data_IF_444520736537
#
_entry.id   IF_444520736537
#
_cell.length_a   1.000
_cell.length_b   1.000
_cell.length_c   1.000
_cell.angle_alpha   90.00
_cell.angle_beta   90.00
_cell.angle_gamma   90.00
#
_symmetry.space_group_name_H-M   'P 1'
#
loop_
_entity.id
_entity.type
_entity.pdbx_description
1 polymer ?
#
# COMPACT_ATOMS: atom_id res chain seq x y z
N UNK A 1 -3.88 6.96 -7.97
CA UNK A 1 -4.36 5.96 -7.27
C UNK A 1 -4.40 5.03 -8.54
N UNK A 2 -4.85 3.80 -7.58
CA UNK A 2 -4.89 2.61 -8.89
C UNK A 2 -6.54 1.54 -7.61
N UNK A 3 -7.56 1.39 -8.17
CA UNK A 3 -8.66 0.99 -7.92
C UNK A 3 -8.49 -0.64 -8.44
N UNK A 4 -8.85 -1.41 -7.99
CA UNK A 4 -9.04 -2.70 -8.31
C UNK A 4 -10.98 -2.74 -7.54
N UNK A 5 -11.24 -3.40 -8.27
CA UNK A 5 -13.13 -3.66 -8.57
C UNK A 5 -13.23 -5.16 -8.42
N UNK A 6 -13.57 -5.79 -7.56
CA UNK A 6 -14.43 -7.81 -8.24
C UNK A 6 -15.68 -7.23 -8.62
N UNK A 7 -16.27 -7.98 -8.88
CA UNK A 7 -17.81 -8.37 -9.66
C UNK A 7 -17.90 -9.67 -10.12
N UNK A 8 -19.19 -9.72 -9.40
CA UNK A 8 -20.11 -10.81 -9.54
C UNK A 8 -21.52 -10.51 -10.31
N UNK A 9 -21.79 -10.79 -11.52
CA UNK A 9 -23.26 -10.18 -11.75
C UNK A 9 -24.32 -11.53 -11.64
N UNK A 10 -25.51 -11.07 -11.61
CA UNK A 10 -26.61 -11.96 -11.13
C UNK A 10 -26.64 -12.84 -12.82
N UNK A 11 -27.34 -13.93 -11.98
CA UNK A 11 -27.00 -14.94 -13.26
C UNK A 11 -27.85 -14.88 -14.49
N UNK A 12 -28.54 -15.27 -15.77
CA UNK A 12 -29.18 -14.97 -17.11
C UNK A 12 -30.92 -15.56 -16.14
N UNK A 13 -30.98 -16.23 -15.35
CA UNK A 13 -32.38 -16.64 -14.78
C UNK A 13 -32.94 -15.59 -13.74
N UNK A 14 -31.84 -14.84 -13.07
CA UNK A 14 -32.35 -13.89 -12.00
C UNK A 14 -33.35 -12.40 -12.41
N UNK A 15 -34.46 -11.97 -11.86
CA UNK A 15 -35.21 -11.18 -11.93
C UNK A 15 -34.52 -10.13 -12.33
N UNK A 16 -35.26 -8.94 -13.22
CA UNK A 16 -34.95 -7.97 -13.66
C UNK A 16 -34.87 -6.62 -12.47
N UNK A 17 -35.28 -6.54 -11.63
CA UNK A 17 -34.65 -5.84 -10.69
C UNK A 17 -33.63 -6.24 -9.74
N UNK A 18 -33.01 -7.38 -9.65
CA UNK A 18 -31.63 -7.83 -8.74
C UNK A 18 -30.61 -7.47 -10.17
N UNK A 19 -30.50 -7.32 -11.33
CA UNK A 19 -30.26 -7.05 -12.55
C UNK A 19 -29.84 -6.11 -12.66
N UNK A 20 -31.23 -4.89 -12.63
CA UNK A 20 -31.25 -3.45 -12.73
C UNK A 20 -30.24 -2.35 -11.34
N UNK A 21 -30.82 -3.29 -10.13
CA UNK A 21 -29.99 -3.33 -8.84
C UNK A 21 -28.04 -3.28 -8.96
N UNK A 22 -27.94 -4.13 -9.54
CA UNK A 22 -26.14 -4.46 -10.04
C UNK A 22 -25.78 -3.51 -10.82
N UNK A 23 -26.32 -3.34 -11.91
CA UNK A 23 -25.91 -1.99 -13.10
C UNK A 23 -25.90 -0.90 -11.97
N UNK A 24 -26.77 -0.28 -11.35
CA UNK A 24 -26.87 0.42 -10.63
C UNK A 24 -26.17 0.83 -9.53
N UNK A 25 -25.52 -0.45 -9.00
CA UNK A 25 -24.31 -0.26 -7.90
C UNK A 25 -22.77 -0.08 -8.99
N UNK A 26 -22.79 -0.63 -10.10
CA UNK A 26 -21.83 -0.54 -10.71
C UNK A 26 -21.75 0.68 -11.32
N UNK A 27 -22.44 1.11 -11.44
CA UNK A 27 -22.54 2.93 -11.72
C UNK A 27 -22.01 3.87 -10.97
N UNK A 28 -22.31 3.25 -9.86
CA UNK A 28 -22.10 4.81 -8.00
C UNK A 28 -20.86 4.17 -8.06
N UNK A 29 -20.50 2.78 -8.07
CA UNK A 29 -18.70 2.42 -8.15
C UNK A 29 -17.73 2.99 -9.22
N UNK A 30 -18.35 3.32 -10.54
CA UNK A 30 -17.91 3.85 -11.56
C UNK A 30 -17.78 5.47 -11.35
N UNK A 31 -18.59 6.05 -11.00
CA UNK A 31 -18.40 7.58 -10.88
C UNK A 31 -17.85 8.03 -9.52
N UNK A 32 -17.89 7.27 -8.64
CA UNK A 32 -16.98 7.41 -7.49
C UNK A 32 -15.69 7.54 -7.65
N UNK A 33 -15.36 7.12 -8.66
CA UNK A 33 -13.79 6.68 -9.06
C UNK A 33 -13.55 8.07 -10.13
N UNK A 34 -12.42 8.55 -9.52
CA UNK A 34 -11.94 9.58 -10.21
C UNK A 34 -11.69 9.24 -11.80
N UNK A 35 -11.66 10.13 -13.18
CA UNK A 35 -11.45 9.41 -14.23
C UNK A 35 -10.14 9.78 -14.62
N UNK A 36 -9.11 10.31 -13.95
CA UNK A 36 -7.64 10.44 -13.77
C UNK A 36 -7.11 8.92 -13.17
N UNK A 37 -8.05 8.57 -12.49
CA UNK A 37 -7.22 7.24 -11.62
C UNK A 37 -7.21 5.58 -12.52
N UNK A 38 -6.79 4.89 -12.13
CA UNK A 38 -6.81 3.42 -12.52
C UNK A 38 -7.80 2.84 -12.02
N UNK A 39 -8.03 2.01 -12.94
CA UNK A 39 -9.20 1.18 -12.44
C UNK A 39 -8.78 -0.63 -12.83
N UNK A 40 -9.22 -1.31 -12.41
CA UNK A 40 -9.14 -2.18 -12.89
C UNK A 40 -10.41 -3.19 -12.47
N UNK A 41 -10.88 -3.51 -12.79
CA UNK A 41 -12.28 -4.18 -12.60
C UNK A 41 -12.00 -5.67 -13.29
N UNK A 42 -12.50 -6.51 -12.48
CA UNK A 42 -12.77 -8.23 -12.53
C UNK A 42 -13.40 -8.69 -12.28
N UNK A 43 -14.07 -10.16 -12.86
CA UNK A 43 -14.81 -11.08 -12.24
C UNK A 43 -15.60 -11.50 -13.19
N UNK A 44 -16.49 -11.91 -12.65
CA UNK A 44 -17.47 -13.11 -13.06
C UNK A 44 -18.96 -11.78 -13.90
N UNK A 45 -19.27 -12.31 -15.07
CA UNK A 45 -20.41 -10.98 -15.24
C UNK A 45 -21.86 -11.52 -15.96
N UNK A 46 -21.25 -13.10 -15.82
CA UNK A 46 -22.27 -14.26 -16.54
C UNK A 46 -23.13 -13.36 -17.55
N UNK A 47 -22.14 -12.58 -18.37
CA UNK A 47 -22.21 -12.39 -19.73
C UNK A 47 -22.08 -12.77 -20.54
N UNK A 48 -22.02 -13.19 -22.06
CA UNK A 48 -21.20 -13.12 -23.16
C UNK A 48 -21.22 -12.27 -24.40
N UNK A 49 -19.84 -11.76 -24.37
CA UNK A 49 -19.95 -10.85 -25.22
C UNK A 49 -19.84 -10.94 -26.74
N UNK A 50 -19.31 -12.36 -27.19
CA UNK A 50 -19.28 -13.13 -28.01
C UNK A 50 -18.49 -12.77 -29.21
N UNK A 51 -17.85 -13.49 -30.20
CA UNK A 51 -16.94 -13.47 -30.76
C UNK A 51 -16.74 -11.82 -31.90
N UNK A 52 -18.02 -11.32 -32.42
CA UNK A 52 -17.53 -10.24 -32.95
C UNK A 52 -17.94 -9.14 -32.10
N UNK A 53 -17.21 -7.56 -32.63
CA UNK A 53 -17.44 -6.49 -31.68
C UNK A 53 -18.20 -5.31 -32.73
N UNK A 54 -18.73 -5.69 -33.53
CA UNK A 54 -20.58 -5.14 -34.25
C UNK A 54 -20.71 -3.87 -33.03
N UNK A 55 -20.65 -2.79 -33.64
CA UNK A 55 -21.23 -1.64 -32.74
C UNK A 55 -20.36 -1.69 -31.71
N UNK A 56 -19.41 -2.03 -31.44
CA UNK A 56 -18.58 -2.15 -29.80
C UNK A 56 -17.13 -1.97 -29.92
N UNK A 57 -16.68 -1.93 -31.49
CA UNK A 57 -15.40 -1.91 -31.84
C UNK A 57 -14.17 -0.95 -31.19
N UNK A 58 -14.74 0.07 -30.00
CA UNK A 58 -13.97 1.15 -28.87
C UNK A 58 -13.51 0.08 -28.00
N UNK A 59 -14.94 -0.79 -27.39
CA UNK A 59 -14.65 -1.23 -26.51
C UNK A 59 -14.14 -3.02 -26.29
N UNK A 60 -14.89 -3.61 -27.73
CA UNK A 60 -14.45 -4.36 -27.89
C UNK A 60 -13.24 -5.08 -28.48
N UNK A 61 -12.34 -5.96 -28.43
CA UNK A 61 -10.79 -5.86 -29.31
C UNK A 61 -11.14 -7.35 -30.78
N UNK A 62 -12.71 -7.70 -30.67
CA UNK A 62 -13.17 -8.65 -31.72
C UNK A 62 -12.67 -10.11 -31.77
N UNK A 63 -12.32 -10.63 -30.67
CA UNK A 63 -11.55 -11.65 -30.41
C UNK A 63 -12.17 -12.39 -29.27
N UNK A 64 -13.67 -12.29 -29.08
CA UNK A 64 -14.42 -13.16 -27.46
C UNK A 64 -14.69 -14.60 -28.03
N UNK A 65 -15.60 -15.14 -27.45
CA UNK A 65 -15.54 -16.73 -27.49
C UNK A 65 -17.07 -16.42 -27.72
N UNK A 66 -17.45 -17.37 -28.53
CA UNK A 66 -19.30 -17.87 -28.31
C UNK A 66 -19.87 -16.63 -29.07
N UNK A 67 -21.27 -16.67 -29.32
CA UNK A 67 -22.32 -15.34 -29.08
C UNK A 67 -22.74 -14.79 -28.32
N UNK A 68 -23.29 -13.46 -28.77
CA UNK A 68 -23.26 -12.60 -27.60
C UNK A 68 -24.73 -12.53 -27.26
N UNK A 69 -25.01 -12.49 -25.82
CA UNK A 69 -26.60 -12.82 -25.36
C UNK A 69 -26.78 -11.14 -24.27
N UNK A 70 -27.96 -11.41 -24.22
CA UNK A 70 -28.05 -10.03 -23.54
C UNK A 70 -27.48 -9.03 -22.53
N UNK A 71 -26.98 -10.12 -21.73
CA UNK A 71 -25.87 -9.81 -20.51
C UNK A 71 -24.80 -9.54 -20.31
N UNK A 72 -23.87 -10.19 -21.78
CA UNK A 72 -22.87 -9.58 -22.73
C UNK A 72 -23.41 -8.23 -23.17
N UNK A 73 -24.38 -8.23 -23.76
CA UNK A 73 -24.82 -6.69 -24.20
C UNK A 73 -24.58 -5.35 -23.42
N UNK A 74 -25.26 -5.79 -22.16
CA UNK A 74 -25.41 -4.65 -21.11
C UNK A 74 -24.18 -4.92 -20.70
N UNK A 75 -23.46 -5.92 -20.57
CA UNK A 75 -21.92 -5.37 -20.34
C UNK A 75 -21.21 -4.39 -20.76
N UNK A 76 -20.89 -4.61 -22.53
CA UNK A 76 -20.40 -3.70 -23.74
C UNK A 76 -21.35 -2.42 -23.82
N UNK A 77 -22.48 -2.22 -23.26
CA UNK A 77 -23.06 -0.70 -22.79
C UNK A 77 -22.38 -0.13 -22.03
N UNK A 78 -22.66 -1.13 -20.29
CA UNK A 78 -21.75 -0.41 -19.24
C UNK A 78 -19.78 -0.03 -19.82
N UNK A 79 -19.47 -0.93 -20.19
CA UNK A 79 -18.26 -0.37 -20.88
C UNK A 79 -18.24 0.55 -22.06
N UNK A 80 -19.06 0.78 -23.01
CA UNK A 80 -19.12 2.06 -23.83
C UNK A 80 -19.63 3.63 -22.94
N UNK A 81 -20.32 3.34 -21.67
CA UNK A 81 -20.61 4.54 -21.04
C UNK A 81 -19.44 5.01 -20.53
N UNK A 82 -18.60 3.73 -20.01
CA UNK A 82 -17.15 4.57 -19.05
C UNK A 82 -16.32 4.70 -19.71
N UNK A 83 -16.29 4.02 -21.00
CA UNK A 83 -14.78 4.34 -21.73
C UNK A 83 -14.15 3.37 -21.55
N UNK A 84 -14.29 1.75 -21.29
CA UNK A 84 -13.62 0.53 -20.87
C UNK A 84 -13.77 -0.35 -22.04
N UNK A 85 -12.35 -1.00 -21.70
CA UNK A 85 -12.16 -1.60 -22.86
C UNK A 85 -12.41 -3.52 -22.03
N UNK A 86 -12.93 -4.47 -22.90
CA UNK A 86 -13.00 -5.65 -22.41
C UNK A 86 -11.37 -6.40 -22.44
N UNK A 87 -10.77 -6.20 -21.93
CA UNK A 87 -9.10 -6.50 -22.22
C UNK A 87 -8.94 -7.89 -22.68
N UNK A 88 -9.75 -8.66 -22.52
CA UNK A 88 -9.57 -10.52 -22.75
C UNK A 88 -10.10 -10.26 -24.40
N UNK A 89 -11.12 -9.65 -25.23
CA UNK A 89 -11.30 -9.39 -26.07
C UNK A 89 -10.30 -9.03 -27.41
N UNK A 90 -9.29 -8.34 -27.00
CA UNK A 90 -8.04 -7.46 -27.86
C UNK A 90 -6.63 -8.80 -28.30
N UNK A 91 -6.67 -9.80 -27.14
CA UNK A 91 -5.17 -10.57 -27.61
C UNK A 91 -6.27 -11.53 -28.46
N UNK A 92 -5.32 -12.10 -29.34
CA UNK A 92 -5.58 -13.63 -30.06
C UNK A 92 -5.09 -14.55 -29.01
N UNK A 93 -5.98 -15.63 -29.58
CA UNK A 93 -5.82 -16.98 -28.51
C UNK A 93 -6.96 -18.11 -29.77
N UNK A 94 -6.09 -19.40 -28.96
CA UNK A 94 -7.06 -19.93 -28.98
C UNK A 94 -8.62 -20.26 -28.24
N UNK A 95 -9.26 -20.71 -28.75
CA UNK A 95 -10.64 -21.27 -27.96
C UNK A 95 -10.68 -21.51 -26.56
N UNK A 96 -9.90 -22.77 -26.25
CA UNK A 96 -9.50 -22.86 -25.16
C UNK A 96 -8.61 -22.12 -23.62
N UNK A 97 -7.77 -21.18 -24.35
CA UNK A 97 -7.55 -19.99 -23.70
C UNK A 97 -8.53 -18.91 -23.43
N UNK A 98 -9.56 -18.87 -24.33
CA UNK A 98 -10.51 -17.81 -23.76
C UNK A 98 -11.27 -18.24 -23.08
N UNK A 99 -12.21 -19.44 -22.81
CA UNK A 99 -13.05 -20.66 -21.91
C UNK A 99 -12.99 -19.36 -20.84
N UNK A 100 -13.74 -19.34 -19.71
CA UNK A 100 -13.14 -19.07 -18.75
C UNK A 100 -14.12 -20.46 -17.83
N UNK A 101 -15.26 -20.45 -18.34
CA UNK A 101 -16.21 -21.80 -17.44
C UNK A 101 -16.59 -22.52 -18.59
N UNK A 102 -16.50 -23.70 -17.78
CA UNK A 102 -16.58 -25.20 -17.88
C UNK A 102 -17.37 -26.06 -17.77
N UNK A 103 -18.50 -26.70 -18.33
CA UNK A 103 -19.58 -27.60 -17.71
C UNK A 103 -20.00 -28.70 -18.33
N UNK A 104 -19.22 -30.15 -18.25
CA UNK A 104 -19.91 -30.84 -19.05
C UNK A 104 -19.28 -30.15 -20.48
N UNK A 105 -19.74 -30.38 -21.76
CA UNK A 105 -19.90 -30.65 -23.02
C UNK A 105 -20.07 -28.84 -23.00
N UNK A 106 -20.47 -27.33 -21.90
CA UNK A 106 -20.99 -26.43 -21.90
C UNK A 106 -19.54 -25.74 -22.04
N UNK A 107 -18.90 -24.99 -23.07
CA UNK A 107 -17.99 -24.08 -22.76
C UNK A 107 -18.42 -22.88 -22.79
N UNK A 108 -17.79 -21.59 -22.02
CA UNK A 108 -18.47 -20.25 -22.37
C UNK A 108 -17.13 -19.41 -21.59
N UNK A 109 -17.13 -18.27 -22.47
CA UNK A 109 -16.53 -16.68 -21.41
C UNK A 109 -17.73 -15.96 -20.97
N UNK A 110 -17.32 -15.89 -19.63
CA UNK A 110 -18.07 -15.09 -18.53
C UNK A 110 -17.30 -13.91 -17.55
N UNK A 111 -15.84 -14.73 -17.39
CA UNK A 111 -14.84 -13.70 -16.14
C UNK A 111 -14.41 -12.70 -17.11
N UNK A 112 -14.33 -11.48 -16.77
CA UNK A 112 -13.76 -10.73 -17.62
C UNK A 112 -12.84 -9.34 -16.87
N UNK A 113 -11.60 -9.47 -17.72
CA UNK A 113 -10.99 -7.80 -17.33
C UNK A 113 -11.57 -6.59 -17.95
N UNK A 114 -12.14 -5.96 -17.32
CA UNK A 114 -12.26 -4.55 -17.77
C UNK A 114 -11.49 -3.42 -17.19
N UNK A 115 -10.80 -2.14 -18.24
CA UNK A 115 -10.20 -1.17 -17.60
C UNK A 115 -10.42 -0.22 -18.42
N UNK A 116 -10.04 1.59 -17.94
CA UNK A 116 -10.04 2.43 -18.68
C UNK A 116 -8.97 2.52 -20.24
N UNK A 117 -9.65 3.17 -21.43
CA UNK A 117 -8.92 2.06 -23.05
C UNK A 117 -7.94 3.24 -22.14
N UNK A 118 -7.70 4.31 -21.98
CA UNK A 118 -6.19 4.62 -22.04
C UNK A 118 -5.29 3.84 -21.36
N UNK A 119 -5.07 3.29 -20.42
CA UNK A 119 -4.58 2.01 -20.22
C UNK A 119 -4.48 0.53 -20.65
N UNK A 120 -4.80 0.86 -21.96
CA UNK A 120 -4.63 -0.47 -22.65
C UNK A 120 -3.63 -0.52 -22.92
N UNK A 121 -2.82 0.11 -23.26
CA UNK A 121 -1.58 0.20 -23.64
C UNK A 121 -0.70 -0.59 -22.33
N UNK A 122 -0.85 -0.57 -21.30
CA UNK A 122 0.10 -1.48 -20.08
C UNK A 122 -0.61 -2.34 -20.36
N UNK A 123 -1.56 -3.25 -20.69
CA UNK A 123 -1.54 -4.73 -21.24
C UNK A 123 -1.26 -5.03 -21.65
N UNK A 124 -0.08 -6.48 -21.09
CA UNK A 124 0.94 -7.09 -21.89
C UNK A 124 -0.08 -8.34 -22.87
N UNK A 125 -1.18 -9.23 -21.65
CA UNK A 125 -1.13 -10.19 -22.05
C UNK A 125 -2.67 -10.39 -21.23
N UNK A 126 -3.92 -11.11 -21.48
CA UNK A 126 -4.81 -11.67 -20.74
C UNK A 126 -5.11 -12.90 -21.18
N UNK A 127 -5.37 -13.48 -20.58
CA UNK A 127 -5.32 -15.43 -20.65
C UNK A 127 -5.60 -15.99 -19.78
N UNK A 128 -6.57 -16.95 -19.95
CA UNK A 128 -7.11 -18.46 -19.50
C UNK A 128 -6.15 -19.55 -19.43
N UNK A 129 -5.77 -19.98 -18.27
CA UNK A 129 -4.94 -21.20 -17.14
C UNK A 129 -5.97 -22.22 -17.91
N UNK A 130 -5.76 -23.09 -18.77
CA UNK A 130 -6.60 -24.75 -18.67
C UNK A 130 -5.75 -25.76 -17.79
N UNK A 131 -6.83 -26.34 -16.87
CA UNK A 131 -5.91 -27.53 -16.43
C UNK A 131 -5.29 -27.23 -14.71
N UNK A 132 -6.21 -25.98 -13.65
CA UNK A 132 -5.57 -26.25 -12.98
C UNK A 132 -7.29 -26.16 -12.24
N UNK A 133 -7.04 -27.13 -11.21
CA UNK A 133 -8.15 -28.29 -10.97
C UNK A 133 -8.74 -27.96 -9.22
N UNK A 134 -8.79 -26.32 -9.21
CA UNK A 134 -9.35 -25.91 -8.24
C UNK A 134 -10.67 -26.08 -7.73
N UNK A 135 -11.11 -25.19 -9.12
CA UNK A 135 -12.32 -24.94 -8.99
C UNK A 135 -12.69 -26.24 -10.33
N UNK A 136 -13.78 -26.65 -9.59
CA UNK A 136 -14.52 -27.85 -11.51
C UNK A 136 -15.06 -27.45 -12.64
N UNK A 137 -15.49 -26.06 -12.42
CA UNK A 137 -16.26 -25.29 -13.60
C UNK A 137 -15.04 -24.05 -13.99
N UNK A 138 -15.06 -23.06 -13.20
CA UNK A 138 -14.30 -22.27 -13.79
C UNK A 138 -12.85 -22.34 -14.25
N UNK A 139 -12.13 -21.15 -14.86
CA UNK A 139 -10.75 -21.38 -15.14
C UNK A 139 -10.25 -20.14 -14.82
N UNK A 140 -8.70 -20.21 -14.39
CA UNK A 140 -7.96 -18.75 -14.12
C UNK A 140 -8.04 -17.97 -14.94
N UNK A 141 -8.56 -16.84 -14.94
CA UNK A 141 -8.31 -15.64 -15.59
C UNK A 141 -7.10 -14.87 -15.34
N UNK A 142 -6.16 -14.69 -15.85
CA UNK A 142 -4.84 -13.76 -15.72
C UNK A 142 -4.59 -12.21 -16.57
N UNK A 143 -4.43 -11.71 -16.21
CA UNK A 143 -4.13 -10.49 -16.55
C UNK A 143 -2.62 -9.74 -16.07
N UNK A 144 -2.00 -9.18 -17.32
CA UNK A 144 -0.57 -9.16 -17.53
C UNK A 144 -0.09 -7.59 -17.55
N UNK A 145 -0.18 -7.07 -16.27
CA UNK A 145 0.48 -5.34 -16.62
C UNK A 145 1.51 -4.71 -16.06
N UNK A 146 1.70 -4.17 -17.03
CA UNK A 146 3.01 -3.15 -16.92
C UNK A 146 2.86 -2.26 -16.18
N UNK A 147 3.08 -2.35 -14.69
CA UNK A 147 3.02 -0.61 -13.87
C UNK A 147 4.44 -0.15 -13.94
N UNK A 148 4.44 1.12 -14.37
CA UNK A 148 5.57 1.95 -13.92
C UNK A 148 5.18 2.67 -12.67
N UNK A 149 5.95 2.35 -11.77
CA UNK A 149 6.55 2.44 -10.32
C UNK A 149 7.06 3.70 -10.42
N UNK A 150 6.38 5.12 -10.01
CA UNK A 150 7.10 6.28 -10.23
C UNK A 150 8.10 6.21 -8.63
N UNK A 151 9.63 6.58 -8.95
CA UNK A 151 10.51 6.56 -7.68
C UNK A 151 10.09 8.06 -7.03
N UNK A 152 9.40 7.67 -5.65
CA UNK A 152 9.63 8.72 -4.97
C UNK A 152 10.93 9.39 -4.80
N UNK A 153 10.56 10.96 -5.12
CA UNK A 153 11.65 11.73 -5.35
C UNK A 153 12.05 11.15 -3.96
N UNK A 154 13.97 11.48 -3.83
CA UNK A 154 14.22 11.75 -3.00
C UNK A 154 13.99 12.56 -2.10
N UNK A 155 13.43 12.38 -0.78
CA UNK A 155 12.92 13.29 0.37
C UNK A 155 14.32 14.97 0.43
N UNK A 156 13.77 15.66 0.08
CA UNK A 156 14.89 16.86 0.20
C UNK A 156 15.69 16.97 1.34
N UNK A 157 16.87 17.22 1.23
CA UNK A 157 17.89 16.89 1.74
C UNK A 157 17.31 18.04 3.02
N UNK A 158 17.40 17.32 3.95
CA UNK A 158 17.25 18.31 5.44
C UNK A 158 17.75 19.57 5.47
N UNK A 159 17.78 20.81 5.70
CA UNK A 159 18.63 21.53 5.53
C UNK A 159 19.31 21.28 6.85
N UNK A 160 20.45 21.75 6.78
CA UNK A 160 21.58 21.69 8.09
C UNK A 160 20.73 22.54 9.57
N UNK A 161 20.76 21.80 11.04
CA UNK A 161 19.93 22.31 11.53
C UNK A 161 21.43 22.88 12.92
N UNK A 162 21.28 24.14 13.08
CA UNK A 162 22.18 24.38 14.33
C UNK A 162 21.92 24.07 15.85
N UNK A 163 22.91 23.65 16.50
CA UNK A 163 22.87 22.78 17.70
C UNK A 163 22.40 23.31 18.67
N UNK A 164 21.77 24.18 18.86
CA UNK A 164 20.84 24.62 19.75
C UNK A 164 21.08 24.56 21.48
N UNK A 165 20.96 22.71 21.49
CA UNK A 165 21.31 22.39 22.95
C UNK A 165 22.59 22.60 23.29
N UNK A 166 23.78 22.73 22.59
CA UNK A 166 24.86 23.56 22.95
C UNK A 166 24.82 24.97 24.21
N UNK A 167 23.82 25.58 24.21
CA UNK A 167 23.65 26.66 25.03
C UNK A 167 22.80 26.10 26.53
N UNK A 168 23.05 24.78 26.75
CA UNK A 168 23.53 23.94 28.18
C UNK A 168 24.49 23.87 28.69
N UNK A 169 25.58 24.16 28.06
CA UNK A 169 26.97 23.78 28.30
C UNK A 169 27.23 25.94 28.27
N UNK A 170 27.81 25.93 29.62
CA UNK A 170 28.14 27.45 30.37
C UNK A 170 29.73 27.88 29.26
N UNK A 171 30.38 26.97 28.75
CA UNK A 171 31.74 27.81 28.05
C UNK A 171 31.35 27.56 26.89
N UNK A 172 30.43 27.16 25.96
CA UNK A 172 29.23 27.35 24.99
C UNK A 172 29.06 28.49 24.78
N UNK A 173 27.70 29.09 25.90
CA UNK A 173 27.49 30.37 26.04
C UNK A 173 28.60 31.53 25.87
N UNK A 174 29.45 31.23 26.79
CA UNK A 174 30.32 32.46 27.02
C UNK A 174 31.25 32.71 25.78
N UNK A 175 31.61 31.72 24.87
CA UNK A 175 32.00 31.70 23.40
C UNK A 175 31.59 32.39 22.56
N UNK A 176 30.14 31.85 22.55
CA UNK A 176 29.37 32.62 21.60
C UNK A 176 29.03 33.92 21.59
N UNK A 177 28.85 34.25 23.18
CA UNK A 177 28.63 36.10 23.52
C UNK A 177 29.25 36.63 23.12
N UNK A 178 30.64 36.47 23.23
CA UNK A 178 31.79 37.04 23.31
C UNK A 178 32.27 37.48 21.69
N UNK A 179 32.09 36.27 20.68
CA UNK A 179 31.82 36.13 19.50
C UNK A 179 30.98 37.27 18.25
N UNK A 180 29.69 37.32 18.84
CA UNK A 180 28.54 37.93 18.64
C UNK A 180 28.94 39.16 18.96
N UNK A 181 29.51 39.66 20.08
CA UNK A 181 29.82 40.73 20.49
C UNK A 181 30.86 41.67 19.76
N UNK A 182 31.71 41.19 19.78
CA UNK A 182 33.11 41.19 18.66
C UNK A 182 32.82 41.44 17.58
N UNK A 183 32.15 40.64 16.87
CA UNK A 183 31.32 40.55 15.37
C UNK A 183 30.45 42.20 15.03
N UNK A 184 29.69 42.44 16.31
CA UNK A 184 28.46 43.48 16.27
C UNK A 184 29.22 44.77 16.35
N UNK A 185 30.55 44.81 17.25
CA UNK A 185 30.90 46.21 16.91
C UNK A 185 32.27 46.03 16.22
N UNK A 186 32.13 45.17 14.86
CA UNK A 186 33.07 45.40 13.81
C UNK A 186 32.05 45.40 12.17
N UNK A 187 30.90 44.98 12.91
CA UNK A 187 29.46 45.73 11.63
C UNK A 187 29.11 47.54 11.53
N UNK A 188 29.49 47.35 9.73
CA UNK A 188 29.15 49.20 9.36
C UNK A 188 28.17 50.01 10.23
N UNK A 189 27.88 50.86 10.21
CA UNK A 189 26.84 51.59 10.90
C UNK A 189 25.60 51.46 10.10
N UNK A 190 24.53 51.22 10.87
CA UNK A 190 23.27 50.93 10.72
C UNK A 190 22.09 51.62 10.69
N UNK A 191 22.98 53.08 11.07
CA UNK A 191 21.94 53.84 11.06
C UNK A 191 21.13 54.66 10.00
N UNK A 192 22.14 53.98 8.63
CA UNK A 192 21.42 54.18 7.41
C UNK A 192 20.79 53.27 7.04
N UNK A 193 20.08 52.28 7.19
CA UNK A 193 19.15 50.56 6.87
C UNK A 193 17.84 51.33 8.06
N UNK A 194 16.86 50.61 7.13
CA UNK A 194 15.31 50.41 7.68
C UNK A 194 15.67 49.33 8.65
N UNK A 195 14.85 49.42 10.12
CA UNK A 195 14.68 48.91 11.00
C UNK A 195 14.73 47.27 10.53
N UNK A 196 13.98 46.68 9.52
CA UNK A 196 14.19 45.45 9.18
C UNK A 196 15.58 44.97 8.67
N UNK A 197 16.02 45.75 7.56
CA UNK A 197 17.52 45.44 7.20
C UNK A 197 18.46 45.33 8.49
N UNK A 198 18.04 46.04 9.33
CA UNK A 198 19.40 46.05 10.72
C UNK A 198 18.94 44.95 11.64
N UNK A 199 17.75 44.31 11.80
CA UNK A 199 17.34 43.25 12.50
C UNK A 199 18.48 42.04 11.69
N UNK A 200 17.74 41.91 10.22
CA UNK A 200 18.09 41.32 9.50
C UNK A 200 19.57 40.91 9.71
N UNK A 201 20.54 41.74 9.69
CA UNK A 201 21.84 41.65 9.92
C UNK A 201 22.45 40.88 11.08
N UNK A 202 21.47 41.72 12.08
CA UNK A 202 21.89 41.36 13.60
C UNK A 202 21.68 39.67 13.59
N UNK A 203 20.41 38.79 13.06
CA UNK A 203 19.86 37.77 13.22
C UNK A 203 20.91 37.06 12.46
N UNK A 204 21.52 37.82 11.08
CA UNK A 204 22.09 37.12 10.51
C UNK A 204 23.17 36.57 11.20
N UNK A 205 24.34 37.96 11.93
CA UNK A 205 25.46 37.87 12.16
C UNK A 205 25.42 36.38 13.71
N UNK A 206 24.03 36.53 14.51
CA UNK A 206 24.02 35.90 15.61
C UNK A 206 23.72 34.46 14.90
N UNK A 207 23.13 33.55 13.70
CA UNK A 207 22.96 32.64 13.25
C UNK A 207 24.22 32.10 12.97
N UNK A 208 25.34 32.97 12.10
CA UNK A 208 26.46 32.80 12.21
C UNK A 208 27.60 32.44 13.17
N UNK A 209 27.40 33.30 13.90
CA UNK A 209 28.15 32.70 15.50
C UNK A 209 27.64 31.40 15.76
N UNK A 210 26.34 31.33 15.90
CA UNK A 210 25.92 30.07 16.71
C UNK A 210 26.50 29.01 15.81
N UNK A 211 26.32 28.85 14.57
CA UNK A 211 26.87 28.05 13.43
C UNK A 211 28.44 27.70 13.84
N UNK A 212 29.41 28.69 13.99
CA UNK A 212 30.83 28.51 14.30
C UNK A 212 30.73 28.24 15.68
N UNK A 213 30.35 28.28 16.75
CA UNK A 213 30.43 27.99 17.87
C UNK A 213 29.49 26.50 18.47
N UNK A 214 28.45 26.27 17.96
CA UNK A 214 27.43 25.13 17.97
C UNK A 214 27.86 24.10 16.85
N UNK A 215 28.60 24.45 15.82
CA UNK A 215 28.09 23.71 14.65
C UNK A 215 27.03 23.23 13.98
N UNK A 216 26.43 22.26 12.90
CA UNK A 216 25.31 22.27 12.34
C UNK A 216 25.61 20.62 12.59
N UNK A 217 24.28 20.42 12.45
CA UNK A 217 23.82 18.85 11.73
C UNK A 217 23.68 18.78 10.76
N UNK A 218 24.34 18.04 9.68
CA UNK A 218 24.13 17.41 8.41
C UNK A 218 23.43 15.80 8.84
N UNK A 219 22.44 15.86 8.72
CA UNK A 219 21.88 14.07 8.44
C UNK A 219 20.33 14.09 8.57
N UNK A 220 19.82 12.92 7.60
CA UNK A 220 18.85 12.58 7.92
C UNK A 220 18.48 12.41 9.58
N UNK A 221 17.68 13.31 10.38
CA UNK A 221 16.97 13.25 11.58
C UNK A 221 17.04 12.23 12.28
N UNK A 222 18.26 11.47 12.93
CA UNK A 222 18.40 10.00 13.94
C UNK A 222 16.78 10.12 13.97
N UNK A 223 16.19 9.20 12.72
CA UNK A 223 14.83 8.71 12.83
C UNK A 223 14.78 8.25 14.81
N UNK A 224 14.00 9.43 15.46
CA UNK A 224 13.68 9.00 16.74
C UNK A 224 12.32 7.39 16.05
N UNK A 225 12.82 6.90 15.72
CA UNK A 225 11.94 5.27 15.33
C UNK A 225 11.86 5.52 17.11
N UNK A 226 10.30 5.46 16.75
CA UNK A 226 9.08 4.80 17.32
C UNK A 226 9.92 3.08 17.87
N UNK A 227 10.90 3.48 19.28
CA UNK A 227 11.85 2.28 19.60
C UNK A 227 11.76 2.41 21.04
N UNK A 228 10.73 3.44 21.50
CA UNK A 228 10.70 3.45 22.88
C UNK A 228 10.16 2.33 24.16
N UNK A 229 9.80 0.83 22.83
CA UNK A 229 9.64 -0.05 23.40
C UNK A 229 10.63 -1.51 23.22
N UNK A 230 12.33 -0.92 22.63
CA UNK A 230 13.52 -1.37 22.56
C UNK A 230 14.23 -1.50 23.13
N UNK A 231 13.93 -2.42 24.25
CA UNK A 231 14.68 -2.44 25.55
C UNK A 231 15.93 -3.45 24.97
N UNK A 232 16.59 -3.44 25.99
CA UNK A 232 18.24 -4.96 25.84
C UNK A 232 17.32 -5.93 25.53
N UNK A 233 16.42 -6.61 26.58
CA UNK A 233 15.45 -8.02 26.78
C UNK A 233 15.20 -7.84 25.36
N UNK A 234 14.62 -7.14 24.90
CA UNK A 234 14.16 -7.12 23.56
C UNK A 234 14.46 -7.54 22.58
N UNK A 235 15.89 -6.87 22.72
CA UNK A 235 17.03 -7.17 21.65
C UNK A 235 17.66 -8.56 21.96
N UNK A 236 17.73 -8.63 23.11
CA UNK A 236 18.49 -10.36 23.73
C UNK A 236 17.33 -11.47 22.76
N UNK A 237 15.79 -11.21 22.85
CA UNK A 237 15.23 -12.19 22.52
C UNK A 237 14.43 -12.29 21.03
N UNK A 238 15.14 -10.79 20.18
CA UNK A 238 15.31 -11.33 18.69
C UNK A 238 16.22 -11.99 18.27
N UNK A 239 17.98 -11.49 18.84
CA UNK A 239 18.80 -12.50 18.92
C UNK A 239 18.69 -13.54 19.08
N UNK A 240 18.36 -14.60 19.94
CA UNK A 240 17.92 -15.39 20.32
C UNK A 240 16.96 -16.38 19.35
N UNK A 241 15.95 -15.96 18.90
CA UNK A 241 15.17 -16.14 17.56
C UNK A 241 15.92 -15.92 16.33
N UNK A 242 17.01 -15.10 15.63
CA UNK A 242 17.55 -14.98 14.51
C UNK A 242 18.80 -15.99 14.66
N UNK A 243 19.33 -16.36 16.20
CA UNK A 243 20.56 -17.76 16.31
C UNK A 243 19.82 -19.19 15.90
N UNK A 244 18.66 -18.77 16.80
CA UNK A 244 18.12 -20.57 16.56
C UNK A 244 17.22 -20.37 14.92
N UNK A 245 16.83 -19.44 13.69
CA UNK A 245 16.48 -19.49 12.52
C UNK A 245 17.76 -19.93 11.39
N UNK A 246 19.22 -19.22 12.42
CA UNK A 246 20.42 -19.75 11.34
C UNK A 246 20.73 -20.65 11.73
N UNK A 247 20.58 -21.35 12.83
CA UNK A 247 20.65 -23.17 13.35
C UNK A 247 19.58 -24.10 12.46
N UNK A 248 18.44 -23.53 12.45
CA UNK A 248 17.67 -24.37 11.45
C UNK A 248 18.21 -24.53 10.34
N UNK A 249 18.28 -23.13 9.44
CA UNK A 249 18.56 -22.61 7.74
C UNK A 249 20.10 -23.83 7.22
N UNK A 250 20.99 -23.46 8.13
CA UNK A 250 22.41 -24.11 8.06
C UNK A 250 22.39 -25.47 8.34
N UNK A 251 20.87 -26.18 8.56
CA UNK A 251 21.20 -27.57 8.43
C UNK A 251 20.60 -28.58 6.99
N UNK A 252 21.49 -29.26 6.77
CA UNK A 252 21.25 -30.05 5.56
C UNK A 252 20.06 -31.00 5.76
N UNK A 253 18.86 -30.92 4.48
CA UNK A 253 17.87 -31.61 4.10
C UNK A 253 18.54 -33.08 4.35
N UNK A 254 19.11 -33.92 4.24
CA UNK A 254 19.21 -35.22 4.44
C UNK A 254 19.28 -35.73 5.88
N UNK A 255 19.48 -34.42 6.66
CA UNK A 255 19.56 -35.19 8.11
C UNK A 255 18.37 -34.57 8.75
N UNK A 256 17.35 -35.09 8.60
CA UNK A 256 15.79 -34.79 8.51
C UNK A 256 15.42 -34.67 9.97
N UNK A 257 15.86 -35.53 10.74
CA UNK A 257 15.52 -35.59 12.51
C UNK A 257 16.45 -34.35 13.16
N UNK A 258 17.65 -33.98 13.01
CA UNK A 258 18.21 -32.77 13.17
C UNK A 258 17.50 -31.72 12.59
N UNK A 259 16.64 -31.62 11.47
CA UNK A 259 16.52 -30.38 11.11
C UNK A 259 14.67 -30.09 11.25
N UNK A 260 14.08 -30.79 11.98
CA UNK A 260 13.20 -31.13 12.22
C UNK A 260 12.72 -30.48 13.77
N UNK A 261 13.74 -31.04 14.48
CA UNK A 261 14.54 -30.52 16.24
C UNK A 261 14.74 -29.32 15.93
N UNK A 262 15.73 -28.68 15.08
CA UNK A 262 16.10 -27.14 15.16
C UNK A 262 14.97 -26.45 14.81
N UNK A 263 14.61 -26.63 13.61
CA UNK A 263 12.69 -26.07 13.13
C UNK A 263 11.51 -25.98 14.44
N UNK A 264 11.58 -27.07 15.16
CA UNK A 264 11.02 -26.57 16.40
C UNK A 264 11.08 -25.58 17.40
N UNK A 265 12.69 -25.82 17.91
CA UNK A 265 13.77 -24.77 18.44
C UNK A 265 13.18 -23.38 17.77
N UNK A 266 13.72 -23.22 16.79
CA UNK A 266 13.23 -22.17 16.05
C UNK A 266 11.80 -21.41 16.63
N UNK A 267 11.00 -21.98 15.98
CA UNK A 267 9.56 -21.97 16.58
C UNK A 267 9.08 -21.59 17.57
N UNK A 268 9.35 -21.94 18.85
CA UNK A 268 9.26 -21.96 20.22
C UNK A 268 9.98 -20.35 20.38
N UNK A 269 11.32 -20.30 20.48
CA UNK A 269 11.78 -18.66 19.43
C UNK A 269 11.10 -17.88 19.21
N UNK A 270 10.44 -17.89 17.86
CA UNK A 270 9.77 -17.01 17.04
C UNK A 270 8.34 -16.41 18.05
N UNK A 271 8.00 -17.97 18.76
CA UNK A 271 6.53 -17.45 19.50
C UNK A 271 6.99 -16.68 20.74
N UNK A 272 7.82 -16.76 21.64
CA UNK A 272 8.39 -16.11 22.59
C UNK A 272 8.84 -14.26 21.95
N UNK A 273 9.37 -14.33 20.94
CA UNK A 273 9.81 -13.08 20.32
C UNK A 273 8.70 -12.12 20.08
N UNK A 274 7.47 -12.64 19.50
CA UNK A 274 6.05 -12.18 19.39
C UNK A 274 5.28 -12.07 20.49
N UNK A 275 5.23 -12.57 21.49
CA UNK A 275 4.87 -12.38 23.03
C UNK A 275 6.06 -11.33 23.76
N UNK A 276 6.95 -11.50 23.50
CA UNK A 276 7.68 -9.81 24.30
C UNK A 276 7.24 -8.72 23.57
N UNK A 277 7.42 -8.71 22.31
CA UNK A 277 7.29 -7.48 21.69
C UNK A 277 5.69 -7.24 21.89
N UNK A 278 4.68 -7.41 22.15
CA UNK A 278 3.30 -7.47 21.77
C UNK A 278 3.05 -6.83 23.41
N UNK A 279 3.62 -7.29 24.25
CA UNK A 279 4.01 -7.42 25.87
C UNK A 279 4.42 -5.25 25.88
N UNK A 280 5.50 -5.24 25.40
CA UNK A 280 6.23 -4.14 25.65
C UNK A 280 5.53 -2.94 24.73
N UNK A 281 5.07 -3.52 23.77
CA UNK A 281 4.11 -2.48 22.63
C UNK A 281 2.71 -2.48 24.11
N UNK A 282 2.08 -3.13 24.65
CA UNK A 282 1.17 -3.06 25.42
C UNK A 282 1.28 -2.13 26.54
N UNK A 283 2.41 -2.41 27.11
CA UNK A 283 2.71 -1.47 28.61
C UNK A 283 2.87 -0.37 28.30
N UNK A 284 3.38 0.35 27.10
CA UNK A 284 4.08 1.40 27.17
C UNK A 284 2.37 2.47 26.33
N UNK A 285 1.66 1.85 25.72
CA UNK A 285 0.37 2.14 25.17
C UNK A 285 -0.63 2.35 26.62
N UNK A 286 -0.66 1.21 27.15
CA UNK A 286 -0.95 1.66 28.98
C UNK A 286 -0.54 3.14 29.30
N UNK A 287 0.17 3.07 29.95
CA UNK A 287 1.34 4.32 30.12
C UNK A 287 0.89 5.43 29.84
N UNK A 288 0.72 5.63 27.94
CA UNK A 288 0.62 6.60 27.12
C UNK A 288 -1.15 7.57 27.73
N UNK A 289 -1.80 5.91 27.79
CA UNK A 289 -3.38 6.48 28.19
C UNK A 289 -3.63 6.81 29.78
N UNK A 290 -2.81 6.65 30.51
CA UNK A 290 -2.66 7.06 32.04
C UNK A 290 -2.10 8.55 32.46
N UNK A 291 -2.17 9.35 31.50
CA UNK A 291 -1.43 10.84 31.68
C UNK A 291 -2.78 11.55 31.61
N UNK A 292 -3.41 12.18 32.94
CA UNK A 292 -4.37 12.90 33.04
C UNK A 292 -4.41 14.46 32.70
N UNK A 293 -3.39 14.81 31.80
CA UNK A 293 -3.82 15.64 30.95
C UNK A 293 -3.59 16.29 29.55
N UNK A 294 -4.91 15.50 29.12
CA UNK A 294 -5.03 15.05 27.27
C UNK A 294 -6.39 16.21 27.17
N UNK A 295 -6.31 17.59 26.63
CA UNK A 295 -7.49 17.60 26.01
C UNK A 295 -8.62 16.89 25.38
N UNK A 296 -10.00 16.84 25.02
CA UNK A 296 -10.52 15.68 24.62
C UNK A 296 -10.25 15.60 22.69
N UNK A 297 -9.62 16.92 22.77
CA UNK A 297 -9.42 17.24 21.15
C UNK A 297 -8.16 16.15 20.72
N UNK A 298 -6.89 16.13 21.87
CA UNK A 298 -5.53 15.65 21.96
C UNK A 298 -5.89 13.98 22.14
N UNK A 299 -7.14 13.64 22.64
CA UNK A 299 -7.20 11.94 22.66
C UNK A 299 -7.85 11.54 21.24
N UNK A 300 -8.57 12.55 20.61
CA UNK A 300 -9.13 11.98 19.49
C UNK A 300 -8.07 11.54 17.88
N UNK A 301 -7.02 12.35 18.44
CA UNK A 301 -5.77 12.73 17.31
C UNK A 301 -4.80 11.22 17.50
N UNK A 302 -4.53 10.86 18.90
CA UNK A 302 -4.30 9.19 19.51
C UNK A 302 -4.84 8.09 18.73
N UNK A 303 -6.02 8.77 18.75
CA UNK A 303 -6.95 7.45 18.55
C UNK A 303 -7.26 7.08 16.70
N UNK A 304 -5.95 6.75 15.78
CA UNK A 304 -6.22 6.09 14.92
C UNK A 304 -4.96 4.98 15.10
N UNK A 305 -5.36 3.34 15.57
CA UNK A 305 -4.48 2.14 15.21
C UNK A 305 -5.23 0.88 15.64
N UNK A 306 -6.47 0.97 15.99
CA UNK A 306 -7.53 -0.02 16.09
C UNK A 306 -8.13 -0.40 14.93
N UNK A 307 -8.44 0.69 14.11
CA UNK A 307 -9.01 0.37 12.62
C UNK A 307 -8.17 -0.31 11.53
N UNK A 308 -6.88 -0.36 11.85
CA UNK A 308 -5.72 -0.36 10.91
C UNK A 308 -5.42 -2.39 10.92
N UNK A 309 -5.01 -1.93 12.37
CA UNK A 309 -4.97 -3.62 12.98
C UNK A 309 -6.33 -4.76 12.69
N UNK A 310 -7.25 -4.02 12.55
CA UNK A 310 -8.60 -5.23 12.66
C UNK A 310 -8.51 -5.69 10.77
N UNK A 311 -8.06 -4.72 9.84
CA UNK A 311 -8.42 -5.05 8.51
C UNK A 311 -7.13 -6.57 7.94
N UNK A 312 -5.88 -6.46 9.24
CA UNK A 312 -4.79 -7.59 8.86
C UNK A 312 -5.41 -8.64 9.52
N UNK A 313 -6.32 -8.93 10.57
CA UNK A 313 -6.50 -10.21 11.35
C UNK A 313 -8.18 -10.76 10.79
N UNK A 314 -9.13 -10.39 9.99
CA UNK A 314 -10.10 -10.66 9.12
C UNK A 314 -10.05 -11.97 9.09
N UNK A 315 -9.04 -12.92 8.01
CA UNK A 315 -8.34 -13.99 7.32
C UNK A 315 -8.18 -15.09 8.41
N UNK A 316 -8.69 -15.52 9.00
CA UNK A 316 -8.29 -16.94 9.17
C UNK A 316 -9.57 -17.02 10.48
N UNK A 317 -10.95 -17.80 10.01
CA UNK A 317 -11.61 -18.43 10.66
C UNK A 317 -12.91 -18.56 10.07
N UNK A 318 -13.74 -19.02 9.41
CA UNK A 318 -14.79 -19.57 9.07
C UNK A 318 -15.25 -20.61 9.71
N UNK A 319 -15.63 -21.48 11.14
CA UNK A 319 -15.85 -22.46 11.62
C UNK A 319 -17.01 -22.50 10.43
N UNK A 320 -16.92 -24.34 10.06
CA UNK A 320 -17.95 -24.86 9.49
C UNK A 320 -18.92 -25.28 10.37
N UNK A 321 -20.59 -24.65 10.54
CA UNK A 321 -21.32 -25.41 10.85
C UNK A 321 -22.26 -26.35 10.28
N UNK A 322 -22.44 -27.39 10.16
CA UNK A 322 -22.78 -28.37 9.65
C UNK A 322 -24.21 -28.10 9.98
N UNK A 323 -25.18 -27.76 9.28
CA UNK A 323 -26.87 -28.25 9.21
C UNK A 323 -26.90 -28.62 7.56
#
# INVERSE_FOLDING_TARGET
MSNIVSVYAPQTGCDDATKEKFWNDFDGVMIAIPNNEKVFIGGDFNGHVGRLNESYERVHGGRGFGNRNREGENLLQGATAFDLAVANTFFEKQDQHLITYKSGNHNTQIDYFLIRRDHIKEIKNCKVIPGEPLVSQHRLLLMEIKIKIQKSMPKPKTLPKIKWYMLEKEECVKEFRTRVVDKMIDMDDLNNKSGNECWNEIVLCMRSEAKNVFGETKGKSMIAKDTWWWSKDIQNILKEKKDAFKGWKNVSDYDGNSKEIKKNVYVEKKMKAKKAVAIARGKVNSKLYEVPRLSPRAKRLISPSKSEEKKCKGYSTCEMHKR
#
